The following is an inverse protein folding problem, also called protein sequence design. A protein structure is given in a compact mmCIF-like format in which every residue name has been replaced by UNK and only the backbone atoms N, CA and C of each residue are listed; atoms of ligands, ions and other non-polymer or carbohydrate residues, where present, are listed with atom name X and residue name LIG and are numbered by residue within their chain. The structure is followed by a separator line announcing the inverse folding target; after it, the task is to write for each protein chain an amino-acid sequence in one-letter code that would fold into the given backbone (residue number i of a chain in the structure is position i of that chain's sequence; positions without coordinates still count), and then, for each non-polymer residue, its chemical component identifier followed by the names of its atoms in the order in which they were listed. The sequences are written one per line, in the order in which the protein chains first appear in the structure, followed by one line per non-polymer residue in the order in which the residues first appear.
data_IF_616411851892
#
_entry.id   IF_616411851892
#
_cell.length_a   1.000
_cell.length_b   1.000
_cell.length_c   1.000
_cell.angle_alpha   90.00
_cell.angle_beta   90.00
_cell.angle_gamma   90.00
#
_symmetry.space_group_name_H-M   'P 1'
#
loop_
_entity.id
_entity.type
_entity.pdbx_description
1 polymer ?
#
# COMPACT_ATOMS: atom_id res chain seq x y z
N UNK A 1 -14.32 -16.16 -6.86
CA UNK A 1 -14.61 -14.60 -6.74
C UNK A 1 -15.45 -14.11 -5.78
N UNK A 2 -16.49 -14.61 -4.48
CA UNK A 2 -16.54 -13.41 -3.71
C UNK A 2 -15.61 -13.55 -2.55
N UNK A 3 -14.91 -14.48 -2.73
CA UNK A 3 -14.12 -14.46 -1.39
C UNK A 3 -12.65 -13.15 -1.41
N UNK A 4 -12.40 -13.15 -2.70
CA UNK A 4 -11.49 -12.40 -3.16
C UNK A 4 -12.03 -10.75 -2.85
N UNK A 5 -13.43 -10.84 -3.48
CA UNK A 5 -14.49 -9.44 -3.04
C UNK A 5 -14.46 -8.90 -2.04
N UNK A 6 -14.24 -10.08 -0.46
CA UNK A 6 -14.81 -9.85 0.60
C UNK A 6 -13.43 -9.34 1.39
N UNK A 7 -12.24 -10.05 0.78
CA UNK A 7 -10.64 -9.82 1.45
C UNK A 7 -10.45 -8.32 0.86
N UNK A 8 -10.87 -8.17 -0.08
CA UNK A 8 -10.25 -6.71 -1.06
C UNK A 8 -11.05 -5.93 -0.20
N UNK A 9 -12.55 -5.79 0.22
CA UNK A 9 -13.46 -4.61 0.50
C UNK A 9 -12.66 -5.04 2.01
N UNK A 10 -12.37 -5.74 2.88
CA UNK A 10 -12.06 -5.50 4.37
C UNK A 10 -10.79 -4.96 4.23
N UNK A 11 -10.13 -5.39 3.30
CA UNK A 11 -8.87 -4.48 3.67
C UNK A 11 -8.71 -3.01 2.70
N UNK A 12 -9.45 -2.28 2.22
CA UNK A 12 -9.90 -0.94 2.43
C UNK A 12 -10.36 -0.82 3.07
N UNK A 13 -11.50 -1.19 3.91
CA UNK A 13 -11.99 -0.71 5.48
C UNK A 13 -10.84 -0.83 6.49
N UNK A 14 -9.58 -1.63 6.65
CA UNK A 14 -9.06 -2.08 7.17
C UNK A 14 -7.88 -0.55 6.82
N UNK A 15 -7.60 -0.16 5.77
CA UNK A 15 -6.94 1.12 5.25
C UNK A 15 -7.46 2.34 5.72
N UNK A 16 -8.50 2.60 5.29
CA UNK A 16 -9.54 3.78 5.75
C UNK A 16 -9.42 3.59 7.26
N UNK A 17 -9.58 2.96 8.42
CA UNK A 17 -9.50 2.72 9.66
C UNK A 17 -8.19 3.02 9.95
N UNK A 18 -7.23 2.60 9.45
CA UNK A 18 -5.79 2.92 9.30
C UNK A 18 -5.29 4.34 9.88
N UNK A 19 -5.71 4.98 8.48
CA UNK A 19 -5.73 6.22 8.11
C UNK A 19 -6.28 7.07 9.20
N UNK A 20 -7.41 6.63 9.65
CA UNK A 20 -8.27 7.66 10.49
C UNK A 20 -7.56 7.54 11.64
N UNK A 21 -6.79 6.31 12.18
CA UNK A 21 -5.93 6.11 13.47
C UNK A 21 -4.75 6.80 13.54
N UNK A 22 -3.72 7.06 12.07
CA UNK A 22 -2.85 7.91 12.00
C UNK A 22 -3.19 9.35 12.06
N UNK A 23 -4.20 9.83 11.94
CA UNK A 23 -4.81 11.42 12.05
C UNK A 23 -5.13 11.42 13.10
N UNK A 24 -5.60 10.67 13.80
CA UNK A 24 -5.73 10.88 15.41
C UNK A 24 -4.35 11.09 16.30
N UNK A 25 -3.39 10.03 15.73
CA UNK A 25 -2.19 10.20 16.48
C UNK A 25 -1.40 11.76 16.36
N UNK A 26 -1.14 11.66 14.64
CA UNK A 26 -0.29 12.74 14.03
C UNK A 26 -1.76 14.20 14.40
N UNK A 27 -2.31 13.78 15.14
CA UNK A 27 -3.46 15.55 15.43
C UNK A 27 -4.10 16.48 13.81
N UNK A 28 -3.34 15.75 12.58
CA UNK A 28 -3.74 16.15 11.53
C UNK A 28 -3.44 14.81 10.25
N UNK A 29 -3.83 14.96 9.10
CA UNK A 29 -3.38 14.02 8.15
C UNK A 29 -2.02 13.75 8.04
N UNK A 30 -1.68 12.63 8.11
CA UNK A 30 -0.67 12.25 7.84
C UNK A 30 0.40 12.37 6.80
N UNK A 31 1.28 12.47 6.92
CA UNK A 31 2.30 12.80 5.70
C UNK A 31 2.36 11.06 4.82
N UNK A 32 2.41 10.06 5.87
CA UNK A 32 2.55 8.69 4.90
C UNK A 32 2.00 7.69 5.71
N UNK A 33 1.39 6.30 5.47
CA UNK A 33 0.77 5.44 6.48
C UNK A 33 1.38 5.05 7.67
N UNK A 34 2.64 5.01 7.22
CA UNK A 34 4.27 4.71 8.67
C UNK A 34 4.50 5.86 9.30
N UNK A 35 3.43 7.03 9.34
CA UNK A 35 3.78 8.17 10.12
C UNK A 35 3.39 7.53 11.92
N UNK A 36 3.22 6.10 12.04
CA UNK A 36 2.70 5.70 13.46
C UNK A 36 3.75 5.36 13.60
N UNK A 37 4.73 4.69 13.05
CA UNK A 37 6.35 4.03 13.32
C UNK A 37 7.14 5.58 13.88
N UNK A 38 7.14 6.72 13.95
CA UNK A 38 7.82 7.47 14.68
C UNK A 38 7.29 8.28 16.35
N UNK A 39 5.81 7.52 16.55
CA UNK A 39 5.04 7.97 18.01
C UNK A 39 5.60 6.31 18.37
N UNK A 40 6.28 6.68 20.02
CA UNK A 40 6.28 5.88 20.69
C UNK A 40 5.45 5.78 21.83
N UNK A 41 4.49 5.40 22.35
CA UNK A 41 4.63 3.78 21.48
C UNK A 41 3.74 2.80 20.14
N UNK A 42 3.71 3.67 19.25
CA UNK A 42 2.92 3.40 18.04
C UNK A 42 3.78 3.05 17.18
N UNK A 43 4.44 2.59 17.00
CA UNK A 43 5.51 1.90 15.88
C UNK A 43 5.83 0.49 15.62
N UNK A 44 4.93 -0.15 16.53
CA UNK A 44 4.10 -1.95 16.12
C UNK A 44 3.10 -1.70 15.24
N UNK A 45 2.02 -0.66 15.00
CA UNK A 45 0.30 -0.18 14.77
C UNK A 45 0.97 -0.23 13.09
N UNK A 46 1.84 0.16 12.33
CA UNK A 46 2.67 -0.11 11.14
C UNK A 46 2.73 -1.23 10.66
N UNK A 47 3.92 -1.54 11.59
CA UNK A 47 4.23 -3.19 11.12
C UNK A 47 2.58 -4.11 10.68
N UNK A 48 1.80 -4.11 11.92
CA UNK A 48 0.82 -5.10 12.11
C UNK A 48 0.00 -4.43 10.83
N UNK A 49 -0.56 -3.13 10.44
CA UNK A 49 -0.99 -2.88 9.19
C UNK A 49 -0.36 -3.38 7.96
N UNK A 50 0.66 -3.20 7.61
CA UNK A 50 1.86 -3.46 6.51
C UNK A 50 1.43 -5.46 6.20
N UNK A 51 1.63 -6.25 7.44
CA UNK A 51 1.39 -7.62 7.56
C UNK A 51 -0.19 -7.83 7.02
N UNK A 52 -1.61 -7.01 7.02
CA UNK A 52 -2.68 -7.21 6.72
C UNK A 52 -2.49 -6.89 5.03
N UNK A 53 -1.88 -6.08 4.72
CA UNK A 53 -1.93 -6.01 2.80
C UNK A 53 -0.73 -6.56 2.12
N UNK A 54 0.21 -7.11 3.41
CA UNK A 54 0.73 -8.80 2.79
C UNK A 54 0.05 -9.40 2.69
N UNK A 55 -0.82 -10.17 3.72
CA UNK A 55 -1.68 -10.81 3.37
C UNK A 55 -3.12 -10.86 2.34
N UNK A 56 -3.50 -10.03 2.23
CA UNK A 56 -4.44 -8.96 1.42
C UNK A 56 -3.47 -9.48 -0.48
N UNK A 57 -2.15 -9.02 -0.59
CA UNK A 57 -1.77 -9.71 -1.83
C UNK A 57 -1.49 -11.12 -2.19
N UNK A 58 -1.03 -11.63 -1.28
CA UNK A 58 -1.35 -13.32 -1.20
C UNK A 58 -2.40 -13.87 -1.38
N UNK A 59 -3.30 -13.50 -1.00
CA UNK A 59 -4.29 -14.64 -0.79
C UNK A 59 -5.11 -14.30 -2.45
N UNK A 60 -5.23 -12.74 -3.05
CA UNK A 60 -5.68 -11.96 -3.97
C UNK A 60 -5.10 -12.29 -4.89
N UNK A 61 -3.87 -11.90 -5.71
CA UNK A 61 -3.21 -11.64 -6.87
C UNK A 61 -2.99 -12.62 -6.75
N UNK A 62 -2.57 -13.80 -6.74
CA UNK A 62 -1.42 -15.13 -7.19
C UNK A 62 -2.70 -15.66 -8.04
N UNK A 63 -3.60 -15.56 -7.82
CA UNK A 63 -4.62 -16.26 -8.04
C UNK A 63 -5.03 -16.05 -9.80
N UNK A 64 -4.09 -17.32 -11.09
CA UNK A 64 -4.76 -16.43 -12.09
C UNK A 64 -3.69 -15.88 -13.00
N UNK A 65 -2.48 -15.69 -12.25
CA UNK A 65 -1.09 -15.01 -12.47
C UNK A 65 0.13 -15.66 -13.67
N UNK A 66 0.16 -15.48 -14.90
CA UNK A 66 1.06 -15.79 -15.59
C UNK A 66 2.82 -15.96 -14.62
N UNK A 67 3.66 -16.55 -15.35
CA UNK A 67 4.89 -16.25 -14.48
C UNK A 67 5.25 -14.72 -14.08
N UNK A 68 5.35 -13.54 -14.79
CA UNK A 68 5.61 -12.63 -15.07
C UNK A 68 4.96 -11.47 -14.11
N UNK A 69 3.40 -12.38 -14.41
CA UNK A 69 2.67 -11.19 -13.41
C UNK A 69 3.16 -12.23 -11.67
N UNK A 70 3.49 -13.05 -11.07
CA UNK A 70 3.93 -13.49 -10.59
C UNK A 70 4.94 -13.22 -9.88
N UNK A 71 6.15 -12.61 -10.57
CA UNK A 71 7.83 -12.20 -9.95
C UNK A 71 7.23 -10.97 -9.70
N UNK A 72 5.76 -10.24 -10.08
CA UNK A 72 5.64 -8.77 -9.86
C UNK A 72 5.08 -8.66 -8.37
N UNK A 73 3.74 -9.69 -7.87
CA UNK A 73 3.13 -10.02 -6.84
C UNK A 73 4.31 -10.39 -5.81
N UNK A 74 5.34 -11.13 -6.28
CA UNK A 74 6.88 -11.88 -5.14
C UNK A 74 7.06 -10.61 -4.81
N UNK A 75 7.54 -9.59 -5.97
CA UNK A 75 8.38 -8.27 -5.71
C UNK A 75 7.43 -6.89 -4.73
N UNK A 76 5.85 -7.23 -5.16
CA UNK A 76 5.18 -6.40 -3.54
C UNK A 76 5.56 -7.18 -2.40
N UNK A 77 5.89 -8.46 -2.32
CA UNK A 77 5.57 -8.69 -0.62
C UNK A 77 6.81 -8.87 -0.63
N UNK A 78 8.38 -8.55 -0.96
CA UNK A 78 9.33 -8.16 -0.42
C UNK A 78 9.30 -6.98 -0.16
N UNK A 79 9.20 -5.98 -1.12
CA UNK A 79 9.01 -4.68 -0.67
C UNK A 79 8.12 -4.12 0.29
N UNK A 80 6.98 -5.03 0.88
CA UNK A 80 6.18 -4.53 1.89
C UNK A 80 6.82 -5.49 2.82
N UNK A 81 7.35 -6.16 2.93
CA UNK A 81 8.45 -6.67 4.03
C UNK A 81 9.41 -5.78 4.58
N UNK A 82 9.72 -5.54 3.64
CA UNK A 82 11.20 -4.92 4.04
C UNK A 82 10.52 -3.41 4.22
N UNK A 83 9.71 -2.55 4.16
CA UNK A 83 9.10 -1.78 4.89
C UNK A 83 8.47 -1.99 5.98
N UNK A 84 8.01 -3.58 6.38
CA UNK A 84 7.48 -3.61 7.98
C UNK A 84 8.68 -3.85 8.64
N UNK A 85 9.94 -4.25 8.05
CA UNK A 85 11.35 -4.58 8.99
C UNK A 85 11.96 -3.47 9.46
N UNK A 86 11.93 -2.84 8.48
CA UNK A 86 12.47 -1.47 8.31
C UNK A 86 11.72 0.17 8.61
N UNK A 87 11.22 -0.06 9.96
CA UNK A 87 10.03 1.17 10.49
C UNK A 87 11.30 1.94 10.87
N UNK A 88 11.33 3.16 10.14
CA UNK A 88 12.50 4.38 9.81
C UNK A 88 12.61 4.92 11.12
N UNK A 89 11.58 4.49 12.69
CA UNK A 89 12.37 5.36 13.83
C UNK A 89 13.31 4.58 14.50
N UNK A 90 13.90 3.27 14.34
CA UNK A 90 14.94 2.17 14.82
C UNK A 90 16.11 1.89 14.11
N UNK A 91 16.32 2.42 12.99
CA UNK A 91 16.98 2.40 12.00
C UNK A 91 18.25 3.16 11.16
N UNK A 92 19.19 3.35 11.31
CA UNK A 92 20.16 4.45 10.37
C UNK A 92 19.72 3.75 8.92
N UNK A 93 18.83 2.91 8.65
CA UNK A 93 18.20 2.36 7.45
C UNK A 93 17.06 3.06 6.63
N UNK A 94 16.92 4.39 6.35
CA UNK A 94 16.05 5.07 5.97
C UNK A 94 15.65 4.69 4.51
N UNK A 95 17.00 4.23 4.01
CA UNK A 95 17.39 3.46 2.35
C UNK A 95 16.57 2.92 2.34
N UNK A 96 16.36 1.45 3.00
CA UNK A 96 15.62 0.34 2.82
C UNK A 96 14.10 0.37 2.92
N UNK A 97 13.43 0.99 3.74
CA UNK A 97 12.43 1.13 4.06
C UNK A 97 11.49 2.10 2.43
N UNK A 98 12.33 3.48 2.11
CA UNK A 98 12.09 4.03 0.88
C UNK A 98 12.31 2.84 -0.45
N UNK A 99 13.37 2.09 -0.58
CA UNK A 99 13.23 0.85 -1.21
C UNK A 99 12.47 0.13 -1.50
N UNK A 100 11.84 -0.25 -0.06
CA UNK A 100 10.70 -1.64 -0.21
C UNK A 100 9.74 -0.57 -0.90
N UNK A 101 9.57 0.84 -0.53
CA UNK A 101 7.92 1.41 -0.58
C UNK A 101 8.11 1.23 -1.96
N UNK A 102 9.18 2.23 -2.81
CA UNK A 102 9.21 1.94 -3.84
C UNK A 102 9.22 0.55 -5.10
N UNK A 103 9.93 0.01 -4.53
CA UNK A 103 9.95 -1.88 -5.11
C UNK A 103 8.43 -2.31 -4.79
N UNK A 104 7.44 -1.88 -4.58
CA UNK A 104 6.43 -2.55 -3.75
C UNK A 104 5.09 -1.88 -5.25
N UNK A 105 5.35 0.28 -5.10
CA UNK A 105 4.48 0.81 -6.19
C UNK A 105 4.87 0.66 -7.37
N UNK A 106 5.84 0.02 -7.67
CA UNK A 106 6.54 -0.20 -9.47
C UNK A 106 6.20 -1.26 -9.41
N UNK A 107 6.34 -2.10 -8.69
CA UNK A 107 5.72 -3.94 -9.20
C UNK A 107 4.13 -3.92 -9.51
N UNK A 108 3.32 -2.77 -8.23
CA UNK A 108 1.67 -3.04 -8.28
C UNK A 108 1.64 -2.12 -9.50
N UNK A 109 1.99 -0.93 -9.83
CA UNK A 109 1.73 -0.21 -11.25
C UNK A 109 2.19 -1.18 -12.77
N UNK A 110 3.26 -2.03 -12.78
CA UNK A 110 3.53 -3.02 -13.82
C UNK A 110 2.38 -4.08 -13.66
N UNK A 111 2.27 -4.88 -12.49
CA UNK A 111 1.24 -6.09 -12.29
C UNK A 111 -0.51 -4.85 -12.85
N UNK A 112 -0.57 -4.25 -12.31
CA UNK A 112 -1.97 -3.54 -12.77
C UNK A 112 -1.75 -3.33 -14.47
N UNK A 113 -0.86 -2.77 -15.07
CA UNK A 113 -0.77 -2.75 -16.63
C UNK A 113 -1.32 -3.80 -16.99
N UNK A 114 -0.63 -4.32 -17.10
CA UNK A 114 -0.82 -5.69 -17.71
C UNK A 114 -2.10 -6.65 -17.58
N UNK A 115 -2.69 -6.32 -16.26
CA UNK A 115 -4.16 -7.05 -16.15
C UNK A 115 -5.23 -6.02 -16.39
N UNK A 116 -5.39 -4.47 -15.92
CA UNK A 116 -6.18 -3.76 -15.88
C UNK A 116 -6.05 -2.20 -16.15
N UNK A 117 -5.20 -1.81 -17.50
CA UNK A 117 -4.80 -0.58 -17.89
C UNK A 117 -5.44 0.53 -17.58
N UNK A 118 -6.72 0.13 -17.85
CA UNK A 118 -7.73 1.65 -17.81
C UNK A 118 -7.67 1.84 -16.20
N UNK A 119 -7.40 1.36 -15.01
CA UNK A 119 -7.20 1.34 -14.17
C UNK A 119 -6.20 2.28 -13.55
N UNK A 120 -4.75 2.37 -14.62
CA UNK A 120 -3.60 3.57 -14.29
C UNK A 120 -4.41 4.94 -14.22
N UNK A 121 -5.51 4.94 -14.75
CA UNK A 121 -6.23 6.76 -14.95
C UNK A 121 -6.38 6.84 -13.52
N UNK A 122 -6.50 6.13 -12.19
CA UNK A 122 -6.60 6.89 -11.31
C UNK A 122 -5.81 7.81 -10.77
N UNK A 123 -4.27 7.49 -11.58
CA UNK A 123 -2.77 7.81 -10.61
C UNK A 123 -3.13 9.93 -11.32
N UNK A 124 -4.31 10.27 -12.12
CA UNK A 124 -4.36 11.27 -12.71
C UNK A 124 -5.02 12.24 -11.37
N UNK A 125 -6.23 11.84 -10.96
CA UNK A 125 -6.67 12.34 -9.66
C UNK A 125 -5.55 12.04 -8.26
N UNK A 126 -4.98 11.27 -8.44
CA UNK A 126 -4.09 11.06 -7.29
C UNK A 126 -2.91 12.49 -7.37
N UNK A 127 -2.40 12.08 -8.42
CA UNK A 127 -1.34 13.61 -9.09
C UNK A 127 -2.04 14.92 -8.55
N UNK A 128 -3.18 14.76 -9.20
CA UNK A 128 -3.98 16.27 -8.83
C UNK A 128 -3.76 16.73 -7.43
N UNK A 129 -4.74 15.41 -6.60
CA UNK A 129 -4.67 15.74 -5.05
C UNK A 129 -2.94 15.93 -4.47
N UNK A 130 -2.18 15.13 -5.11
CA UNK A 130 -0.75 15.45 -4.20
C UNK A 130 -0.31 16.72 -4.69
N UNK A 131 -0.42 17.62 -5.76
CA UNK A 131 -0.28 19.43 -5.71
C UNK A 131 -0.91 20.07 -5.02
N UNK A 132 -2.36 19.51 -4.93
CA UNK A 132 -3.23 20.61 -4.16
C UNK A 132 -3.07 20.17 -2.28
N UNK A 133 -2.64 19.05 -2.33
CA UNK A 133 -2.13 19.15 -1.04
C UNK A 133 -0.65 18.10 -0.74
N UNK A 134 0.10 18.86 -0.80
CA UNK A 134 1.78 18.95 -0.77
C UNK A 134 2.26 17.88 0.38
N UNK A 135 1.96 18.33 1.37
CA UNK A 135 2.32 17.90 2.88
C UNK A 135 2.05 16.35 2.85
N UNK A 136 1.06 15.78 2.01
CA UNK A 136 0.53 14.40 2.14
C UNK A 136 0.56 13.37 0.83
N UNK A 137 1.42 13.87 -0.11
CA UNK A 137 2.02 13.31 -1.45
C UNK A 137 2.18 11.89 -1.14
N UNK A 138 2.94 11.59 -0.36
CA UNK A 138 2.96 9.99 0.21
C UNK A 138 2.11 9.19 0.36
N UNK A 139 0.85 9.66 1.35
CA UNK A 139 -0.21 9.30 1.88
C UNK A 139 -0.84 8.93 0.40
N UNK A 140 -1.03 9.66 -0.09
CA UNK A 140 -2.09 9.50 -1.32
C UNK A 140 -1.74 8.89 -2.45
N UNK A 141 -0.31 8.60 -2.34
CA UNK A 141 0.71 7.54 -3.31
C UNK A 141 0.61 6.28 -3.07
N UNK A 142 0.75 6.13 -1.37
CA UNK A 142 0.45 4.46 -0.82
C UNK A 142 -1.37 4.35 -1.11
N UNK A 143 -2.16 5.17 -0.96
CA UNK A 143 -3.59 4.79 -0.34
C UNK A 143 -4.29 4.84 -2.28
N UNK A 144 -3.78 5.14 -3.29
CA UNK A 144 -3.90 4.85 -4.44
C UNK A 144 -3.08 3.65 -4.86
N UNK A 145 -1.97 3.10 -4.86
CA UNK A 145 -1.63 2.02 -5.12
C UNK A 145 -2.31 0.72 -4.49
N UNK A 146 -2.71 0.88 -3.43
CA UNK A 146 -3.88 0.37 -2.53
C UNK A 146 -5.09 -0.08 -3.55
N UNK A 147 -5.96 0.74 -3.67
CA UNK A 147 -6.94 1.01 -4.49
C UNK A 147 -7.21 0.57 -5.80
N UNK A 148 -6.00 0.71 -6.34
CA UNK A 148 -5.70 0.12 -7.93
C UNK A 148 -5.76 -1.47 -7.66
N UNK A 149 -5.25 -2.03 -6.57
CA UNK A 149 -5.58 -3.31 -6.14
C UNK A 149 -6.51 -4.10 -5.81
N UNK A 150 -7.20 -3.09 -4.99
CA UNK A 150 -8.44 -3.39 -4.50
C UNK A 150 -9.48 -3.18 -5.41
N UNK A 151 -9.30 -2.47 -6.36
CA UNK A 151 -10.58 -2.24 -7.64
C UNK A 151 -10.20 -3.44 -8.62
N UNK A 152 -8.82 -3.95 -8.82
CA UNK A 152 -8.59 -4.98 -9.75
C UNK A 152 -9.06 -5.92 -9.53
N UNK A 153 -9.28 -6.58 -7.69
CA UNK A 153 -9.79 -7.69 -7.22
C UNK A 153 -11.44 -7.84 -7.40
N UNK A 154 -12.12 -6.07 -7.30
CA UNK A 154 -13.50 -6.76 -7.50
C UNK A 154 -14.13 -6.29 -9.14
N UNK A 155 -13.07 -5.98 -10.05
CA UNK A 155 -13.68 -5.32 -11.86
C UNK A 155 -13.29 -6.96 -12.58
N UNK A 156 -11.91 -7.92 -12.40
CA UNK A 156 -12.12 -9.14 -12.55
C UNK A 156 -11.88 -10.19 -11.27
#
# INVERSE_FOLDING_TARGET
MKTKRIISLAELVITVLYIMLCTVYCGSLPHSMSCTSYLIPHYYDFSIYVLTVIVFVALTLFKGCNRKERIMVWLMIIGLIDVALSPHYHTDNTFLHYFGGILCCVASVVYVSHRAPKLLWLWVPCFIICVIYPPCHILFEEFFCLLEMVLLNLLI
#
